data_IF_065246653089
#
_entry.id   IF_065246653089
#
_cell.length_a   1.000
_cell.length_b   1.000
_cell.length_c   1.000
_cell.angle_alpha   90.00
_cell.angle_beta   90.00
_cell.angle_gamma   90.00
#
_symmetry.space_group_name_H-M   'P 1'
#
loop_
_entity.id
_entity.type
_entity.pdbx_description
1 polymer ?
#
# COMPACT_ATOMS: atom_id res chain seq x y z
N UNK A 1 30.65 -17.45 2.06
CA UNK A 1 30.37 -16.30 1.07
C UNK A 1 29.90 -15.38 2.24
N UNK A 2 30.25 -14.79 2.87
CA UNK A 2 29.84 -13.43 3.58
C UNK A 2 29.24 -12.49 3.06
N UNK A 3 28.36 -11.51 3.89
CA UNK A 3 27.60 -10.48 3.11
C UNK A 3 28.15 -9.88 2.26
N UNK A 4 29.38 -9.14 2.71
CA UNK A 4 30.52 -8.54 2.37
C UNK A 4 31.00 -9.01 0.78
N UNK A 5 31.87 -10.29 0.56
CA UNK A 5 31.97 -10.83 -0.82
C UNK A 5 31.21 -10.75 -1.74
N UNK A 6 29.69 -11.38 -1.04
CA UNK A 6 28.64 -10.79 -1.99
C UNK A 6 28.53 -9.85 -2.66
N UNK A 7 28.44 -8.79 -2.06
CA UNK A 7 28.37 -7.34 -2.47
C UNK A 7 29.33 -6.70 -3.27
N UNK A 8 30.71 -7.27 -3.29
CA UNK A 8 31.93 -7.07 -3.89
C UNK A 8 31.64 -7.86 -5.55
N UNK A 9 31.05 -9.29 -5.02
CA UNK A 9 30.85 -9.82 -6.66
C UNK A 9 29.93 -9.41 -7.52
N UNK A 10 28.67 -8.57 -6.65
CA UNK A 10 27.78 -8.14 -7.60
C UNK A 10 28.22 -6.73 -7.90
N UNK A 11 29.00 -5.88 -7.14
CA UNK A 11 29.71 -4.84 -7.56
C UNK A 11 30.35 -4.60 -9.12
N UNK A 12 31.16 -5.88 -8.66
CA UNK A 12 32.12 -6.50 -10.18
C UNK A 12 31.20 -6.62 -11.68
N UNK A 13 30.32 -7.51 -11.21
CA UNK A 13 29.33 -7.79 -12.34
C UNK A 13 28.21 -6.68 -12.78
N UNK A 14 27.90 -5.81 -11.77
CA UNK A 14 26.97 -4.30 -12.36
C UNK A 14 28.30 -3.63 -13.34
N UNK A 15 29.28 -3.16 -12.68
CA UNK A 15 30.63 -2.62 -13.64
C UNK A 15 30.77 -3.13 -14.80
N UNK A 16 30.49 -4.45 -14.75
CA UNK A 16 31.47 -5.41 -16.21
C UNK A 16 29.70 -4.92 -17.39
N UNK A 17 28.63 -5.31 -16.73
CA UNK A 17 27.83 -5.29 -17.22
C UNK A 17 27.52 -3.64 -17.57
N UNK A 18 27.96 -2.24 -17.05
CA UNK A 18 27.74 -0.90 -17.61
C UNK A 18 28.72 -1.15 -18.56
N UNK A 19 29.56 -1.45 -18.58
CA UNK A 19 30.91 -1.36 -19.55
C UNK A 19 30.69 -2.30 -20.79
N UNK A 20 29.63 -3.44 -20.44
CA UNK A 20 29.21 -4.40 -21.84
C UNK A 20 28.23 -3.02 -22.66
N UNK A 21 27.87 -2.57 -22.47
CA UNK A 21 26.58 -1.80 -23.05
C UNK A 21 25.40 -2.77 -23.38
N UNK A 22 25.24 -4.42 -22.36
CA UNK A 22 24.32 -5.01 -23.21
C UNK A 22 22.60 -4.94 -21.89
N UNK A 23 21.82 -5.31 -22.79
CA UNK A 23 21.10 -5.67 -21.71
C UNK A 23 20.60 -6.10 -20.53
N UNK A 24 20.52 -5.72 -19.23
CA UNK A 24 20.79 -6.82 -18.17
C UNK A 24 20.14 -8.55 -18.40
N UNK A 25 19.00 -8.20 -19.01
CA UNK A 25 19.38 -9.99 -19.59
C UNK A 25 19.95 -10.30 -20.56
N UNK A 26 20.38 -9.99 -21.26
CA UNK A 26 21.32 -10.70 -21.67
C UNK A 26 22.64 -10.77 -21.14
N UNK A 27 23.35 -9.55 -20.41
CA UNK A 27 24.13 -9.99 -19.72
C UNK A 27 24.17 -11.20 -18.57
N UNK A 28 23.01 -11.33 -18.16
CA UNK A 28 22.90 -12.25 -17.57
C UNK A 28 22.79 -13.95 -17.88
N UNK A 29 22.28 -13.89 -19.37
CA UNK A 29 22.64 -14.80 -20.24
C UNK A 29 23.75 -15.08 -20.57
N UNK A 30 24.87 -14.52 -20.91
CA UNK A 30 26.11 -14.28 -21.26
C UNK A 30 27.23 -15.27 -19.90
N UNK A 31 26.72 -14.65 -19.01
CA UNK A 31 27.44 -14.91 -17.54
C UNK A 31 26.92 -15.91 -17.00
N UNK A 32 25.93 -16.38 -17.02
CA UNK A 32 25.26 -17.51 -16.54
C UNK A 32 24.31 -16.79 -14.92
N UNK A 33 24.27 -15.60 -15.09
CA UNK A 33 23.67 -14.91 -13.80
C UNK A 33 22.31 -15.54 -13.67
N UNK A 34 21.50 -15.50 -12.69
CA UNK A 34 20.23 -15.31 -12.24
C UNK A 34 19.79 -13.70 -12.03
N UNK A 35 18.78 -13.21 -13.17
CA UNK A 35 18.16 -11.97 -13.43
C UNK A 35 17.64 -11.83 -11.95
N UNK A 36 16.78 -12.19 -11.48
CA UNK A 36 16.15 -11.49 -10.16
C UNK A 36 17.07 -11.18 -9.32
N UNK A 37 18.55 -11.43 -8.75
CA UNK A 37 19.50 -11.25 -8.04
C UNK A 37 20.41 -10.13 -8.56
N UNK A 38 20.53 -10.43 -9.76
CA UNK A 38 21.13 -8.79 -10.79
C UNK A 38 20.31 -7.71 -10.70
N UNK A 39 18.77 -8.00 -10.66
CA UNK A 39 18.05 -6.70 -10.62
C UNK A 39 17.73 -6.15 -9.02
N UNK A 40 17.91 -7.50 -7.94
CA UNK A 40 17.92 -7.09 -7.04
C UNK A 40 19.48 -5.99 -6.43
N UNK A 41 20.13 -6.93 -7.17
CA UNK A 41 21.72 -6.21 -6.32
C UNK A 41 21.94 -4.52 -7.24
N UNK A 42 21.64 -4.84 -8.48
CA UNK A 42 21.16 -3.33 -9.47
C UNK A 42 20.62 -2.12 -8.75
N UNK A 43 19.60 -2.41 -8.04
CA UNK A 43 18.65 -1.89 -7.48
C UNK A 43 19.21 -1.35 -5.87
N UNK A 44 19.80 -1.88 -5.50
CA UNK A 44 20.52 -2.14 -4.01
C UNK A 44 22.08 -1.09 -4.15
N UNK A 45 22.63 -1.11 -5.67
CA UNK A 45 23.99 -0.48 -5.61
C UNK A 45 24.06 1.04 -6.29
N UNK A 46 22.67 0.65 -7.35
CA UNK A 46 22.16 2.39 -7.61
C UNK A 46 21.69 2.77 -6.13
N UNK A 47 22.36 3.89 -5.87
CA UNK A 47 22.54 4.57 -5.08
C UNK A 47 20.90 5.07 -4.53
N UNK A 48 20.60 4.78 -2.54
CA UNK A 48 19.43 5.04 -2.47
C UNK A 48 19.13 6.88 -2.79
N UNK A 49 18.35 6.25 -3.78
CA UNK A 49 17.65 7.62 -4.35
C UNK A 49 16.36 7.73 -3.29
N UNK A 50 16.51 8.51 -2.45
CA UNK A 50 15.88 8.73 -1.09
C UNK A 50 14.49 7.81 -1.45
N UNK A 51 14.87 6.86 -0.62
CA UNK A 51 13.56 5.69 -0.26
C UNK A 51 12.13 6.17 0.44
N UNK A 52 12.82 7.86 0.75
CA UNK A 52 11.61 8.53 1.48
C UNK A 52 10.61 9.29 0.25
N UNK A 53 10.72 8.84 -0.81
CA UNK A 53 9.62 9.45 -1.87
C UNK A 53 8.92 8.80 -2.36
N UNK A 54 8.63 7.38 -2.29
CA UNK A 54 7.08 6.75 -2.62
C UNK A 54 6.77 5.95 -1.23
N UNK A 55 5.90 6.36 -0.49
CA UNK A 55 5.28 5.07 0.55
C UNK A 55 4.62 4.29 -0.49
N UNK A 56 5.03 2.72 -0.13
CA UNK A 56 4.36 1.96 -1.09
C UNK A 56 2.83 1.68 -0.38
N UNK A 57 2.49 2.54 0.27
CA UNK A 57 0.88 2.69 0.39
C UNK A 57 0.63 3.99 0.32
N UNK A 58 -0.82 3.87 -0.44
CA UNK A 58 -1.47 5.41 -0.99
C UNK A 58 -2.10 5.90 0.63
N UNK A 59 -1.73 6.89 0.61
CA UNK A 59 -2.62 7.78 2.27
C UNK A 59 -4.16 7.53 1.70
N UNK A 60 -5.01 6.67 2.12
CA UNK A 60 -6.34 7.11 1.93
C UNK A 60 -7.06 7.68 2.59
N UNK A 61 -7.17 9.23 2.29
CA UNK A 61 -7.72 9.99 2.94
C UNK A 61 -9.10 9.71 3.33
N UNK A 62 -9.77 9.71 4.57
CA UNK A 62 -10.72 9.38 5.49
C UNK A 62 -11.61 10.73 4.79
N UNK A 63 -12.88 10.25 4.43
CA UNK A 63 -14.33 11.50 4.08
C UNK A 63 -14.29 11.99 5.54
N UNK A 64 -14.10 13.47 5.97
CA UNK A 64 -14.16 14.40 6.81
C UNK A 64 -15.85 13.66 7.27
N UNK A 65 -16.42 12.82 8.64
CA UNK A 65 -17.44 12.69 8.96
C UNK A 65 -18.24 13.54 8.88
N UNK A 66 -19.13 13.26 7.31
CA UNK A 66 -19.99 14.26 7.38
C UNK A 66 -21.07 14.89 8.23
N UNK A 67 -21.27 15.61 8.95
CA UNK A 67 -22.16 16.39 9.73
C UNK A 67 -22.08 15.62 11.20
N UNK A 68 -21.44 15.88 11.70
CA UNK A 68 -22.15 15.58 13.65
C UNK A 68 -23.64 16.02 13.42
N UNK A 69 -24.14 15.05 12.58
CA UNK A 69 -25.68 14.90 13.44
C UNK A 69 -25.51 14.17 14.72
N UNK A 70 -25.91 14.78 15.55
CA UNK A 70 -25.62 14.36 17.15
C UNK A 70 -27.13 14.05 16.97
N UNK A 71 -27.30 12.22 16.43
CA UNK A 71 -28.79 11.84 16.53
C UNK A 71 -28.64 10.22 17.20
N UNK A 72 -28.99 9.65 17.44
CA UNK A 72 -29.41 8.39 17.96
C UNK A 72 -29.57 7.26 17.04
N UNK A 73 -28.44 6.30 16.68
CA UNK A 73 -28.76 5.15 15.72
C UNK A 73 -29.23 4.12 16.45
N UNK A 74 -30.27 3.66 16.66
CA UNK A 74 -31.17 2.67 16.31
C UNK A 74 -31.08 1.48 15.37
N UNK A 75 -30.49 0.38 15.74
CA UNK A 75 -30.55 -0.90 14.59
C UNK A 75 -31.69 -1.76 15.46
N UNK A 76 -32.43 -2.27 14.11
CA UNK A 76 -33.83 -3.24 15.07
C UNK A 76 -32.98 -4.87 14.10
N UNK A 77 -33.91 -5.60 15.37
CA UNK A 77 -33.30 -7.34 15.08
C UNK A 77 -33.97 -7.58 13.69
N UNK A 78 -34.38 -6.78 12.68
CA UNK A 78 -34.90 -7.11 11.62
C UNK A 78 -33.87 -6.49 10.49
N UNK A 79 -32.62 -6.04 10.77
CA UNK A 79 -31.36 -5.23 9.63
C UNK A 79 -31.88 -3.57 9.92
N UNK A 80 -33.02 -3.36 10.32
CA UNK A 80 -33.65 -1.83 9.87
C UNK A 80 -32.54 -0.89 10.63
N UNK A 81 -31.98 0.05 10.09
CA UNK A 81 -31.22 1.23 10.75
C UNK A 81 -32.05 2.42 10.58
N UNK A 82 -32.26 3.15 11.91
CA UNK A 82 -32.70 4.42 11.89
C UNK A 82 -31.46 5.18 12.72
N UNK A 83 -31.10 6.13 11.69
CA UNK A 83 -30.52 7.26 12.15
C UNK A 83 -30.75 8.98 12.43
N UNK A 84 -30.20 9.80 13.09
CA UNK A 84 -30.59 11.12 13.22
C UNK A 84 -31.83 11.09 14.39
N UNK A 85 -31.62 10.58 14.83
CA UNK A 85 -32.95 10.59 16.12
C UNK A 85 -32.77 11.46 16.98
N UNK A 86 -33.49 12.49 17.55
CA UNK A 86 -33.42 13.80 18.24
C UNK A 86 -34.93 13.95 18.62
N UNK A 87 -34.89 14.64 19.61
CA UNK A 87 -36.00 15.11 20.66
C UNK A 87 -37.16 15.44 20.07
N UNK A 88 -37.04 16.43 18.79
CA UNK A 88 -38.15 16.66 17.71
C UNK A 88 -39.08 15.46 16.55
N UNK A 89 -38.00 14.42 16.64
CA UNK A 89 -38.31 13.46 15.74
C UNK A 89 -38.60 11.93 16.56
N UNK A 90 -38.75 11.86 17.87
CA UNK A 90 -39.00 10.59 19.05
C UNK A 90 -40.40 10.37 18.52
N UNK A 91 -41.10 11.34 18.64
CA UNK A 91 -43.03 11.03 18.39
C UNK A 91 -42.96 9.78 17.31
N UNK A 92 -42.60 10.11 16.25
CA UNK A 92 -42.42 10.52 15.06
C UNK A 92 -41.35 8.32 15.11
N UNK A 93 -40.83 7.78 15.76
CA UNK A 93 -40.07 6.77 16.25
C UNK A 93 -41.07 6.10 16.32
N UNK A 94 -41.94 6.58 17.52
CA UNK A 94 -42.91 5.66 18.53
C UNK A 94 -44.02 5.42 17.39
N UNK A 95 -44.34 6.09 16.45
CA UNK A 95 -45.48 6.13 15.30
C UNK A 95 -45.07 4.90 14.39
N UNK A 96 -44.00 5.05 13.89
CA UNK A 96 -43.41 3.54 12.90
C UNK A 96 -43.11 2.45 13.65
N UNK A 97 -42.92 2.75 15.12
CA UNK A 97 -42.69 1.20 15.87
C UNK A 97 -44.08 0.53 15.78
N UNK A 98 -44.90 1.47 16.39
CA UNK A 98 -46.43 1.07 15.82
C UNK A 98 -46.96 0.33 14.57
N UNK A 99 -46.66 0.70 13.43
CA UNK A 99 -46.53 -0.16 12.63
C UNK A 99 -45.58 -1.23 11.99
N UNK A 100 -45.42 -1.66 12.53
CA UNK A 100 -44.20 -2.26 12.75
C UNK A 100 -44.62 -3.50 13.64
#
# INVERSE_FOLDING_TARGET
MTTQERADFWQQQITAWLDSGLSGHAFCKSQALVYHQFAYWRKKLEQPVDSDSLPGFVRVAMPAPAGTEVGLTLTLPNGITLSGLHPGNIDLLGAIMRQL
#
